data_IF_581119394904
#
_entry.id   IF_581119394904
#
_cell.length_a   1.000
_cell.length_b   1.000
_cell.length_c   1.000
_cell.angle_alpha   90.00
_cell.angle_beta   90.00
_cell.angle_gamma   90.00
#
_symmetry.space_group_name_H-M   'P 1'
#
loop_
_entity.id
_entity.type
_entity.pdbx_description
1 polymer ?
#
# COMPACT_ATOMS: atom_id res chain seq x y z
N UNK A 1 -17.33 -14.05 13.79
CA UNK A 1 -15.60 -14.07 12.92
C UNK A 1 -15.78 -12.48 12.09
N UNK A 2 -15.29 -11.93 12.46
CA UNK A 2 -14.71 -11.25 11.66
C UNK A 2 -14.20 -11.03 10.55
N UNK A 3 -14.59 -11.03 9.41
CA UNK A 3 -14.50 -11.00 7.66
C UNK A 3 -13.71 -10.09 7.77
N UNK A 4 -12.45 -10.20 7.06
CA UNK A 4 -11.21 -8.96 6.58
C UNK A 4 -11.46 -8.99 5.26
N UNK A 5 -10.94 -7.63 4.30
CA UNK A 5 -10.95 -7.11 2.86
C UNK A 5 -10.06 -6.80 2.54
N UNK A 6 -9.60 -7.33 1.69
CA UNK A 6 -8.49 -6.75 0.53
C UNK A 6 -9.33 -5.34 -0.08
N UNK A 7 -8.44 -4.32 -0.40
CA UNK A 7 -9.27 -3.37 -0.72
C UNK A 7 -7.79 -3.20 -2.20
N UNK A 8 -7.96 -3.89 -3.39
CA UNK A 8 -6.98 -3.67 -4.34
C UNK A 8 -7.30 -2.63 -5.45
N UNK A 9 -6.56 -1.44 -4.53
CA UNK A 9 -6.97 -0.25 -5.46
C UNK A 9 -6.14 -0.27 -7.39
N UNK A 10 -6.56 -0.35 -8.20
CA UNK A 10 -5.93 -0.49 -9.48
C UNK A 10 -5.66 0.70 -9.76
N UNK A 11 -4.52 1.59 -10.00
CA UNK A 11 -4.56 2.66 -10.13
C UNK A 11 -3.80 2.20 -11.89
N UNK A 12 -4.86 3.11 -12.86
CA UNK A 12 -4.42 3.04 -14.45
C UNK A 12 -4.24 4.54 -14.38
N UNK A 13 -2.92 4.79 -14.53
CA UNK A 13 -2.39 6.05 -14.95
C UNK A 13 -2.87 6.17 -16.18
N UNK A 14 -4.30 6.30 -16.82
CA UNK A 14 -4.65 6.96 -18.04
C UNK A 14 -3.83 8.31 -18.35
N UNK A 15 -3.08 8.94 -19.08
CA UNK A 15 -2.63 9.96 -19.40
C UNK A 15 -2.91 10.37 -20.93
N UNK A 16 -4.00 10.36 -21.20
CA UNK A 16 -3.84 10.90 -22.64
C UNK A 16 -4.44 12.00 -23.35
N UNK A 17 -3.62 12.89 -24.25
CA UNK A 17 -4.01 14.21 -25.10
C UNK A 17 -3.95 15.66 -24.43
N UNK A 18 -4.02 16.42 -25.60
CA UNK A 18 -3.50 17.11 -26.64
C UNK A 18 -3.07 18.10 -26.64
N UNK A 19 -2.18 18.92 -27.62
CA UNK A 19 -1.81 19.18 -29.14
C UNK A 19 -1.18 20.03 -29.45
N UNK A 20 -0.61 19.52 -30.33
CA UNK A 20 0.48 20.36 -31.92
C UNK A 20 0.88 21.58 -31.53
N UNK A 21 2.31 21.44 -32.43
CA UNK A 21 2.84 22.32 -33.04
C UNK A 21 4.64 22.47 -33.69
N UNK A 22 4.36 21.57 -34.76
CA UNK A 22 5.56 21.97 -35.99
C UNK A 22 6.70 22.99 -35.71
N UNK A 23 7.37 22.42 -35.79
CA UNK A 23 8.51 23.45 -37.20
C UNK A 23 10.04 23.57 -37.08
N UNK A 24 10.67 22.82 -37.68
CA UNK A 24 11.99 23.21 -37.70
C UNK A 24 13.43 22.75 -37.16
N UNK A 25 14.10 22.08 -38.32
CA UNK A 25 15.51 21.77 -37.72
C UNK A 25 16.87 22.21 -37.59
N UNK A 26 17.69 22.36 -36.70
CA UNK A 26 19.56 22.70 -37.18
C UNK A 26 20.20 21.97 -36.29
N UNK A 27 21.05 21.38 -37.37
CA UNK A 27 22.54 20.60 -36.85
C UNK A 27 23.31 21.37 -35.91
N UNK A 28 24.15 19.68 -34.95
CA UNK A 28 25.38 19.75 -35.10
C UNK A 28 26.23 20.36 -33.58
N UNK A 29 26.76 19.51 -32.99
CA UNK A 29 28.73 19.10 -32.99
C UNK A 29 28.82 19.94 -31.63
N UNK A 30 29.41 19.07 -30.81
CA UNK A 30 30.88 18.63 -30.71
C UNK A 30 31.85 19.51 -29.88
N UNK A 31 32.44 19.20 -28.85
CA UNK A 31 34.03 18.67 -28.31
C UNK A 31 34.06 18.94 -26.74
N UNK A 32 34.75 17.90 -26.39
CA UNK A 32 35.98 17.02 -26.03
C UNK A 32 37.13 17.87 -25.52
N UNK A 33 37.57 17.55 -24.60
CA UNK A 33 39.04 16.99 -23.99
C UNK A 33 39.84 18.19 -23.63
N UNK A 34 40.78 18.67 -22.63
CA UNK A 34 41.52 17.42 -22.13
C UNK A 34 41.63 18.38 -20.51
N UNK A 35 42.33 17.24 -19.65
CA UNK A 35 43.54 16.39 -18.68
C UNK A 35 45.02 18.16 -18.90
N UNK A 36 45.59 17.53 -17.21
CA UNK A 36 46.81 17.38 -17.15
C UNK A 36 47.10 18.28 -15.41
N UNK A 37 47.01 17.28 -14.79
CA UNK A 37 48.12 16.59 -13.78
C UNK A 37 49.25 18.21 -13.86
N UNK A 38 49.53 17.92 -12.29
CA UNK A 38 51.40 18.02 -11.92
C UNK A 38 51.55 17.69 -10.44
N UNK A 39 52.37 17.50 -10.40
CA UNK A 39 52.82 16.30 -9.26
C UNK A 39 54.10 17.38 -7.97
N UNK A 40 54.20 16.25 -7.13
CA UNK A 40 55.73 16.09 -6.52
C UNK A 40 55.71 17.64 -5.05
N UNK A 41 55.37 16.67 -3.81
CA UNK A 41 56.58 16.04 -2.98
C UNK A 41 57.68 17.10 -2.70
N UNK A 42 57.95 17.66 -1.32
CA UNK A 42 59.37 17.45 -0.59
C UNK A 42 59.20 17.17 0.94
N UNK A 43 60.85 16.75 1.53
CA UNK A 43 61.02 15.94 2.17
C UNK A 43 61.45 17.13 3.44
N UNK A 44 61.36 17.69 4.94
CA UNK A 44 62.31 17.26 5.86
C UNK A 44 62.31 17.12 7.59
N UNK A 45 63.08 16.42 8.09
CA UNK A 45 63.35 15.48 9.07
C UNK A 45 64.03 16.97 9.82
N UNK A 46 64.09 17.02 11.22
CA UNK A 46 65.58 16.77 11.87
C UNK A 46 64.48 16.96 13.66
N UNK A 47 64.91 15.89 14.62
CA UNK A 47 65.31 16.10 16.04
C UNK A 47 64.74 16.72 16.89
N UNK A 48 65.12 15.64 17.95
CA UNK A 48 64.52 16.00 19.67
C UNK A 48 65.49 16.96 20.36
N UNK A 49 64.36 17.49 21.28
CA UNK A 49 64.86 17.26 23.03
C UNK A 49 63.71 17.47 23.61
N UNK A 50 63.99 16.09 24.79
CA UNK A 50 62.88 16.66 26.25
C UNK A 50 62.71 18.22 26.72
N UNK A 51 61.31 18.11 27.41
CA UNK A 51 61.19 18.33 29.01
C UNK A 51 59.73 18.88 29.28
N UNK A 52 59.04 17.49 30.66
CA UNK A 52 58.31 18.20 31.57
C UNK A 52 56.64 18.46 31.42
N UNK A 53 56.59 17.38 32.88
CA UNK A 53 54.85 16.80 33.05
C UNK A 53 54.28 18.19 33.43
N UNK A 54 52.98 18.16 32.59
CA UNK A 54 51.56 18.49 33.19
C UNK A 54 50.67 17.59 32.73
N UNK A 55 49.89 17.19 33.29
CA UNK A 55 48.25 16.95 33.76
C UNK A 55 47.09 17.61 32.24
N UNK A 56 47.26 16.41 31.31
CA UNK A 56 46.40 16.81 30.72
C UNK A 56 45.21 15.94 31.04
N UNK A 57 44.33 16.59 31.20
CA UNK A 57 42.82 15.60 31.36
C UNK A 57 42.62 15.19 30.12
N UNK A 58 42.45 13.92 29.33
CA UNK A 58 41.69 13.53 28.48
C UNK A 58 40.09 14.41 28.39
N UNK A 59 39.67 15.01 27.86
CA UNK A 59 38.87 15.09 27.04
C UNK A 59 37.99 14.22 25.59
N UNK A 60 37.49 13.16 26.50
CA UNK A 60 37.05 12.07 25.71
C UNK A 60 35.37 12.79 25.02
N UNK A 61 35.96 13.80 24.25
CA UNK A 61 34.76 14.43 23.35
C UNK A 61 33.71 13.40 22.84
N UNK A 62 32.72 12.84 23.88
CA UNK A 62 32.00 11.92 23.66
C UNK A 62 30.78 12.11 22.62
N UNK A 63 30.85 11.54 21.52
CA UNK A 63 29.80 11.37 20.27
C UNK A 63 28.56 11.53 21.12
N UNK A 64 27.86 12.50 20.46
CA UNK A 64 26.41 12.53 20.89
C UNK A 64 25.77 11.81 20.51
N UNK A 65 24.91 11.06 21.97
CA UNK A 65 24.02 10.23 21.42
C UNK A 65 22.99 10.70 20.19
N UNK A 66 22.88 9.60 18.88
CA UNK A 66 22.39 10.10 17.86
C UNK A 66 20.78 9.95 17.55
N UNK A 67 20.53 9.47 19.20
CA UNK A 67 18.88 9.43 18.87
C UNK A 67 18.32 10.92 19.74
N UNK A 68 17.38 11.19 18.93
CA UNK A 68 16.50 12.74 19.06
C UNK A 68 15.23 12.27 19.77
N UNK A 69 15.11 12.91 20.89
CA UNK A 69 13.53 12.01 21.44
C UNK A 69 12.11 13.31 20.64
N UNK A 70 11.67 12.60 20.27
CA UNK A 70 10.32 13.27 18.91
C UNK A 70 8.97 13.12 19.81
N UNK A 71 7.71 13.31 19.36
CA UNK A 71 6.49 12.95 19.51
C UNK A 71 5.68 12.38 18.92
N UNK A 72 4.62 11.17 18.86
CA UNK A 72 4.28 10.34 18.18
C UNK A 72 3.59 11.00 17.17
N UNK A 73 3.64 11.90 16.70
CA UNK A 73 2.68 12.65 15.36
C UNK A 73 4.22 12.66 14.36
N UNK A 74 5.00 13.25 15.13
CA UNK A 74 6.29 13.50 14.76
C UNK A 74 6.83 12.25 13.51
N UNK A 75 6.68 10.80 14.74
CA UNK A 75 7.07 9.70 14.30
C UNK A 75 6.49 9.40 13.06
N UNK A 76 5.15 9.48 13.15
CA UNK A 76 4.26 9.16 12.10
C UNK A 76 4.64 9.71 10.65
N UNK A 77 4.58 11.02 10.80
CA UNK A 77 5.35 11.71 9.55
C UNK A 77 6.42 10.72 9.08
N UNK A 78 7.53 10.37 10.08
CA UNK A 78 9.02 9.86 9.72
C UNK A 78 8.90 8.18 9.24
N UNK A 79 7.76 7.96 9.71
CA UNK A 79 7.37 6.15 9.10
C UNK A 79 6.03 6.00 8.71
N UNK A 80 5.82 5.65 7.27
CA UNK A 80 4.39 5.14 7.30
C UNK A 80 3.76 4.11 7.38
N UNK A 81 2.97 3.91 8.18
CA UNK A 81 2.06 2.46 8.79
C UNK A 81 3.22 1.99 9.61
N UNK A 82 2.98 3.47 11.22
CA UNK A 82 4.00 3.18 12.12
C UNK A 82 3.11 2.53 12.94
N UNK A 83 3.57 1.63 13.87
CA UNK A 83 2.88 0.77 15.42
C UNK A 83 2.15 2.39 16.15
N UNK A 84 1.45 1.75 16.91
CA UNK A 84 0.73 2.69 17.79
C UNK A 84 1.23 1.81 19.34
N UNK A 85 1.71 2.58 20.22
CA UNK A 85 1.71 1.69 22.04
C UNK A 85 0.39 0.85 22.06
N UNK A 86 0.86 -0.49 22.73
CA UNK A 86 -0.32 -1.24 22.71
C UNK A 86 -1.55 -1.10 24.14
N UNK A 87 -2.51 -1.54 24.08
CA UNK A 87 -3.37 -1.23 25.21
C UNK A 87 -2.63 -1.43 26.61
N UNK A 88 -3.05 -0.02 27.95
CA UNK A 88 -2.53 -0.04 28.83
C UNK A 88 -0.77 0.03 29.58
N UNK A 89 -0.23 0.31 27.73
CA UNK A 89 1.28 0.84 27.74
C UNK A 89 1.28 2.32 28.78
N UNK A 90 2.59 2.04 29.51
CA UNK A 90 3.10 3.23 30.29
C UNK A 90 4.65 3.76 30.03
N UNK A 91 4.71 4.86 30.49
CA UNK A 91 6.36 5.28 30.04
C UNK A 91 6.64 5.07 28.99
N UNK A 92 5.60 6.00 28.36
CA UNK A 92 5.88 5.80 26.65
C UNK A 92 6.48 6.94 25.90
N UNK A 93 7.74 6.85 25.56
CA UNK A 93 8.51 7.81 24.91
C UNK A 93 9.15 7.19 23.51
N UNK A 94 8.95 8.38 22.45
CA UNK A 94 9.01 8.15 21.16
C UNK A 94 10.95 8.67 20.85
N UNK A 95 10.98 8.12 20.15
CA UNK A 95 12.86 8.61 19.54
C UNK A 95 12.99 8.34 18.11
N UNK A 96 14.18 8.85 17.45
CA UNK A 96 14.49 8.67 16.11
C UNK A 96 16.03 9.08 16.19
N UNK A 97 16.52 7.90 15.17
CA UNK A 97 17.92 7.96 15.20
C UNK A 97 18.07 8.27 13.29
N UNK A 98 18.39 9.72 12.99
CA UNK A 98 18.33 10.01 11.34
C UNK A 98 19.66 9.85 11.35
N UNK A 99 21.07 9.15 11.54
CA UNK A 99 21.84 8.83 11.66
C UNK A 99 22.06 7.58 11.11
N UNK A 100 21.13 6.36 11.58
CA UNK A 100 20.45 5.23 10.39
C UNK A 100 19.99 5.33 9.07
N UNK A 101 19.20 6.32 8.79
CA UNK A 101 18.47 6.64 7.61
C UNK A 101 19.78 7.10 5.97
N UNK A 102 18.81 6.89 4.67
CA UNK A 102 19.92 7.55 4.11
C UNK A 102 18.95 7.64 2.90
N UNK A 103 18.52 8.91 3.03
CA UNK A 103 17.59 9.63 2.03
C UNK A 103 17.92 9.29 0.35
N UNK A 104 19.67 8.84 0.01
CA UNK A 104 19.38 8.95 -1.15
C UNK A 104 19.31 7.43 -1.31
N UNK A 105 19.35 6.59 -0.83
CA UNK A 105 18.53 5.03 -1.15
C UNK A 105 17.12 4.71 -0.61
N UNK A 106 16.73 5.78 -0.69
CA UNK A 106 15.10 5.70 0.35
C UNK A 106 15.20 5.00 1.39
N UNK A 107 16.01 5.14 2.09
CA UNK A 107 15.94 4.92 3.66
C UNK A 107 15.65 5.44 4.50
N UNK A 108 14.53 5.46 5.53
CA UNK A 108 13.73 6.02 6.52
C UNK A 108 15.01 6.01 7.72
N UNK A 109 14.54 7.21 8.78
CA UNK A 109 15.53 7.52 9.99
C UNK A 109 14.77 6.01 11.16
N UNK A 110 15.40 5.49 11.39
CA UNK A 110 15.05 4.61 12.42
C UNK A 110 14.14 4.86 13.75
N UNK A 111 13.02 4.66 13.76
CA UNK A 111 11.99 5.14 14.76
C UNK A 111 11.99 4.09 15.77
N UNK A 112 11.85 4.73 17.10
CA UNK A 112 11.79 3.73 18.70
C UNK A 112 10.55 4.26 18.96
N UNK A 113 10.06 3.13 19.51
CA UNK A 113 8.92 3.60 20.67
C UNK A 113 9.74 2.94 22.01
N UNK A 114 9.75 3.74 23.34
CA UNK A 114 9.94 2.59 24.60
C UNK A 114 9.12 2.92 25.23
N UNK A 115 8.36 1.47 25.93
CA UNK A 115 7.13 2.06 26.92
C UNK A 115 7.45 0.66 28.17
N UNK A 116 6.20 0.49 28.62
CA UNK A 116 6.46 -0.56 29.82
C UNK A 116 4.89 -1.25 29.73
N UNK A 117 5.13 -2.30 29.70
CA UNK A 117 3.46 -3.09 29.99
C UNK A 117 3.63 -4.38 30.97
N UNK A 118 2.75 -4.63 31.83
CA UNK A 118 3.02 -5.50 33.01
C UNK A 118 4.41 -5.94 33.39
N UNK A 119 4.96 -4.11 34.08
CA UNK A 119 5.84 -3.77 35.04
C UNK A 119 7.44 -4.46 33.92
N UNK A 120 7.43 -4.68 32.73
CA UNK A 120 8.26 -5.44 31.58
C UNK A 120 8.49 -4.21 30.72
N UNK A 121 9.75 -3.81 30.45
CA UNK A 121 10.18 -2.60 29.13
C UNK A 121 10.63 -3.09 28.14
N UNK A 122 9.98 -2.76 27.18
CA UNK A 122 10.22 -2.99 25.67
C UNK A 122 10.62 -2.04 24.88
N UNK A 123 11.06 -2.53 23.89
CA UNK A 123 11.59 -1.19 22.72
C UNK A 123 11.06 -2.03 21.25
N UNK A 124 10.35 -1.16 20.50
CA UNK A 124 9.70 -1.48 19.37
C UNK A 124 10.67 -0.20 18.49
N UNK A 125 10.77 -1.07 17.48
CA UNK A 125 11.60 -0.01 16.23
C UNK A 125 11.19 -0.46 14.85
N UNK A 126 11.01 0.78 14.19
CA UNK A 126 10.43 0.87 12.68
C UNK A 126 11.59 1.51 11.60
N UNK A 127 11.58 1.12 10.41
CA UNK A 127 12.61 1.72 9.66
C UNK A 127 11.67 1.32 7.79
N UNK A 128 11.79 2.65 7.69
CA UNK A 128 11.23 2.83 5.98
C UNK A 128 12.06 2.43 5.08
N UNK A 129 11.81 1.72 4.21
CA UNK A 129 13.21 1.55 3.02
C UNK A 129 14.32 0.15 3.63
N UNK A 130 14.06 0.12 4.66
CA UNK A 130 14.92 -1.20 5.55
C UNK A 130 14.59 -2.78 4.35
N UNK A 131 15.89 -3.16 4.58
CA UNK A 131 15.85 -4.89 3.99
C UNK A 131 14.81 -5.78 4.55
N UNK A 132 14.22 -7.07 3.84
CA UNK A 132 12.75 -7.37 5.08
C UNK A 132 14.26 -8.11 5.75
N UNK A 133 15.44 -8.50 5.68
CA UNK A 133 16.45 -8.89 6.34
C UNK A 133 17.59 -8.58 7.78
N UNK A 134 16.70 -6.33 7.74
CA UNK A 134 17.64 -6.04 8.32
C UNK A 134 17.47 -5.97 9.79
N UNK A 135 18.55 -5.98 10.58
CA UNK A 135 18.36 -6.05 11.85
C UNK A 135 18.78 -5.00 12.35
N UNK A 136 16.99 -3.99 12.83
CA UNK A 136 16.87 -3.12 12.82
C UNK A 136 16.65 -3.07 14.53
N UNK A 137 16.76 -4.30 15.14
CA UNK A 137 16.44 -4.32 16.92
C UNK A 137 17.25 -4.58 17.83
N UNK A 138 18.38 -3.99 17.39
CA UNK A 138 19.82 -3.49 18.14
C UNK A 138 19.87 -4.32 19.49
N UNK A 139 19.41 -5.19 19.27
CA UNK A 139 19.81 -6.29 20.50
C UNK A 139 21.38 -7.17 20.63
N UNK A 140 22.31 -6.98 21.41
CA UNK A 140 23.62 -7.30 20.95
C UNK A 140 23.62 -8.95 22.07
N UNK A 141 22.59 -9.84 21.97
CA UNK A 141 22.69 -10.91 22.02
C UNK A 141 23.04 -12.20 21.60
N UNK A 142 23.45 -13.34 22.22
CA UNK A 142 23.47 -14.76 21.72
C UNK A 142 21.96 -15.48 21.30
N UNK A 143 21.11 -15.36 20.07
CA UNK A 143 20.02 -16.33 19.76
C UNK A 143 20.20 -17.51 20.32
N UNK A 144 19.68 -18.00 21.33
CA UNK A 144 19.58 -19.28 21.84
C UNK A 144 18.26 -20.41 21.47
N UNK A 145 17.07 -19.61 21.14
CA UNK A 145 15.95 -20.51 20.56
C UNK A 145 15.34 -19.70 19.35
N UNK A 146 14.63 -19.55 18.34
CA UNK A 146 14.77 -18.99 16.63
C UNK A 146 15.75 -19.10 16.03
N UNK A 147 15.11 -18.37 14.91
CA UNK A 147 13.77 -17.88 14.32
C UNK A 147 12.83 -19.03 14.27
N UNK A 148 11.44 -18.77 15.02
CA UNK A 148 10.38 -19.79 14.65
C UNK A 148 9.49 -18.64 13.72
N UNK A 149 8.79 -19.08 12.66
CA UNK A 149 7.60 -18.61 12.05
C UNK A 149 6.78 -18.32 12.57
N UNK A 150 5.99 -17.19 12.74
CA UNK A 150 4.31 -16.93 13.00
C UNK A 150 3.89 -16.23 12.15
N UNK A 151 2.90 -15.94 12.00
CA UNK A 151 1.61 -15.21 11.24
C UNK A 151 1.06 -14.34 12.00
N UNK A 152 1.28 -13.12 11.83
CA UNK A 152 0.59 -11.85 12.28
C UNK A 152 -0.93 -11.28 11.95
N UNK A 153 -1.94 -11.81 12.62
CA UNK A 153 -3.35 -12.10 12.24
C UNK A 153 -3.94 -10.03 12.03
N UNK A 154 -3.04 -9.72 12.93
CA UNK A 154 -3.68 -8.41 12.85
C UNK A 154 -2.37 -7.52 11.20
N UNK A 155 -1.85 -7.51 11.00
CA UNK A 155 -0.68 -7.07 9.89
C UNK A 155 -0.84 -7.61 9.11
N UNK A 156 -0.86 -6.87 7.57
CA UNK A 156 -0.90 -7.30 6.11
C UNK A 156 -1.72 -8.58 5.86
N UNK A 157 -3.12 -7.71 6.53
CA UNK A 157 -4.50 -8.52 6.22
C UNK A 157 -4.50 -10.23 6.78
N UNK A 158 -3.84 -10.45 7.94
CA UNK A 158 -3.91 -11.34 8.51
C UNK A 158 -2.28 -12.98 7.98
N UNK A 159 -1.74 -12.15 6.73
CA UNK A 159 -0.78 -13.14 5.91
C UNK A 159 0.77 -12.20 6.17
N UNK A 160 0.81 -11.37 7.09
CA UNK A 160 2.06 -11.12 7.29
C UNK A 160 2.82 -12.19 8.62
N UNK A 161 3.54 -12.07 7.50
CA UNK A 161 5.09 -13.40 8.54
C UNK A 161 6.14 -12.67 9.46
N UNK A 162 5.85 -12.99 10.73
CA UNK A 162 7.08 -12.86 11.65
C UNK A 162 8.30 -13.76 12.19
N UNK A 163 8.93 -13.68 12.54
CA UNK A 163 10.03 -14.50 12.75
C UNK A 163 9.82 -13.52 14.61
N UNK A 164 9.70 -14.94 15.52
CA UNK A 164 10.16 -14.69 16.79
C UNK A 164 11.82 -15.58 17.34
N UNK A 165 12.40 -14.70 18.42
CA UNK A 165 13.70 -15.09 18.82
C UNK A 165 13.49 -14.91 20.10
N UNK A 166 14.93 -16.01 20.71
CA UNK A 166 15.01 -15.87 22.86
C UNK A 166 16.74 -16.08 23.03
N UNK A 167 16.58 -15.47 23.54
CA UNK A 167 18.28 -15.28 23.81
C UNK A 167 17.98 -15.70 25.59
N UNK A 168 18.15 -16.86 26.32
CA UNK A 168 19.08 -17.25 27.59
C UNK A 168 20.01 -16.65 28.36
N UNK A 169 19.76 -16.15 28.99
CA UNK A 169 21.29 -15.06 29.35
C UNK A 169 21.40 -16.17 31.48
N UNK A 170 22.75 -15.61 31.61
CA UNK A 170 22.56 -16.12 33.49
C UNK A 170 22.15 -15.19 33.80
N UNK A 171 21.59 -13.67 33.32
CA UNK A 171 20.69 -12.80 34.00
C UNK A 171 19.06 -13.38 33.93
N UNK A 172 18.80 -13.80 33.16
CA UNK A 172 17.33 -13.89 32.60
C UNK A 172 17.03 -14.28 31.18
N UNK A 173 16.11 -13.10 30.32
CA UNK A 173 15.94 -13.64 29.27
C UNK A 173 15.24 -12.35 27.79
N UNK A 174 15.94 -12.75 27.04
CA UNK A 174 15.64 -11.64 25.69
C UNK A 174 14.65 -12.17 24.85
N UNK A 175 13.25 -11.65 24.71
CA UNK A 175 12.76 -11.67 23.12
C UNK A 175 12.40 -10.94 22.60
N UNK A 176 12.44 -11.41 21.11
CA UNK A 176 12.10 -10.90 20.00
C UNK A 176 11.22 -10.60 18.87
N UNK A 177 10.44 -10.40 18.68
CA UNK A 177 9.95 -10.28 17.45
C UNK A 177 10.19 -9.41 16.27
N UNK A 178 10.36 -10.40 14.86
CA UNK A 178 10.53 -8.78 13.77
C UNK A 178 9.82 -9.39 12.63
N UNK A 179 8.96 -8.49 12.20
CA UNK A 179 8.29 -8.71 10.96
C UNK A 179 8.26 -7.51 9.94
N UNK A 180 8.22 -7.78 8.50
CA UNK A 180 8.45 -6.97 7.56
C UNK A 180 7.04 -6.59 6.91
N UNK A 181 6.82 -5.00 6.17
CA UNK A 181 5.48 -4.89 5.37
C UNK A 181 6.18 -4.67 3.98
N UNK A 182 5.84 -6.47 2.97
CA UNK A 182 6.68 -6.28 2.04
C UNK A 182 5.62 -5.21 0.86
N UNK A 183 4.44 -4.35 0.86
CA UNK A 183 3.63 -3.84 0.23
C UNK A 183 4.14 -2.52 0.37
N UNK A 184 5.21 -1.84 1.24
CA UNK A 184 5.31 -0.65 1.64
C UNK A 184 7.04 -0.45 2.34
N UNK A 185 7.62 -2.02 2.15
CA UNK A 185 8.87 -1.98 2.04
C UNK A 185 9.49 -1.67 3.67
N UNK A 186 8.45 -1.92 4.81
CA UNK A 186 8.83 -1.32 6.28
C UNK A 186 9.25 -2.78 7.26
N UNK A 187 10.25 -2.12 7.48
CA UNK A 187 10.83 -3.21 8.61
C UNK A 187 10.16 -2.58 10.17
N UNK A 188 9.89 -3.69 11.13
CA UNK A 188 9.50 -3.85 12.26
C UNK A 188 10.27 -4.61 13.38
N UNK A 189 10.53 -4.19 14.41
CA UNK A 189 11.15 -5.35 15.36
C UNK A 189 10.17 -4.68 16.80
N UNK A 190 10.12 -5.68 17.45
CA UNK A 190 9.69 -5.41 19.11
C UNK A 190 10.34 -6.72 19.87
N UNK A 191 11.30 -6.03 21.08
CA UNK A 191 11.98 -6.75 21.73
C UNK A 191 11.60 -6.20 23.74
N UNK A 192 12.19 -7.17 24.06
CA UNK A 192 11.80 -7.44 25.80
C UNK A 192 12.83 -8.12 26.52
N UNK A 193 13.14 -7.78 27.50
CA UNK A 193 14.50 -8.33 28.49
C UNK A 193 13.93 -8.08 30.16
N UNK A 194 13.87 -9.38 30.45
CA UNK A 194 13.33 -9.98 32.05
C UNK A 194 13.73 -10.79 32.48
N UNK A 195 13.60 -10.95 33.97
CA UNK A 195 14.24 -11.82 34.21
C UNK A 195 13.73 -12.99 34.43
N UNK A 196 12.05 -13.18 34.21
CA UNK A 196 11.39 -14.61 33.62
C UNK A 196 10.12 -13.84 32.46
N UNK A 197 10.54 -14.79 31.90
CA UNK A 197 9.66 -14.89 30.28
C UNK A 197 8.79 -16.49 30.01
N UNK A 198 8.91 -16.97 30.75
CA UNK A 198 8.10 -18.26 31.03
C UNK A 198 6.82 -17.92 30.06
N UNK A 199 6.20 -18.82 29.62
CA UNK A 199 4.80 -18.61 28.70
C UNK A 199 4.39 -16.89 28.22
N UNK A 200 5.25 -16.36 27.86
CA UNK A 200 4.91 -14.74 27.69
C UNK A 200 5.17 -15.09 25.76
N UNK A 201 3.96 -14.33 25.60
CA UNK A 201 3.59 -14.40 24.02
C UNK A 201 4.25 -13.31 23.51
N UNK A 202 5.25 -12.76 22.83
CA UNK A 202 5.54 -11.44 22.53
C UNK A 202 4.30 -11.19 21.04
N UNK A 203 4.19 -12.17 20.20
CA UNK A 203 3.63 -12.18 19.61
C UNK A 203 1.97 -11.32 19.74
N UNK A 204 1.72 -11.46 20.59
CA UNK A 204 0.76 -10.98 21.55
C UNK A 204 0.45 -9.62 21.79
N UNK A 205 1.58 -9.13 21.95
CA UNK A 205 2.24 -7.96 22.01
C UNK A 205 2.26 -6.84 20.67
N UNK A 206 2.81 -7.97 19.72
CA UNK A 206 3.24 -7.26 18.52
C UNK A 206 2.01 -7.27 17.68
N UNK A 207 1.01 -8.04 18.08
CA UNK A 207 -0.89 -8.05 17.23
C UNK A 207 -1.57 -6.75 17.89
N UNK A 208 -1.31 -6.19 18.90
CA UNK A 208 -2.05 -5.06 19.41
C UNK A 208 -1.09 -3.55 19.45
N UNK A 209 0.02 -3.93 19.03
CA UNK A 209 0.56 -2.67 17.98
C UNK A 209 0.10 -2.19 17.22
N UNK A 210 -0.65 -2.89 16.08
CA UNK A 210 -1.26 -2.60 14.70
C UNK A 210 -1.59 -1.56 14.58
N UNK A 211 -1.82 -0.73 14.53
CA UNK A 211 -2.99 0.81 13.95
C UNK A 211 -3.79 1.12 12.99
N UNK A 212 -5.01 0.51 12.52
CA UNK A 212 -5.59 0.50 11.76
C UNK A 212 -6.02 1.94 10.72
N UNK A 213 -5.46 3.26 11.73
CA UNK A 213 -5.65 4.71 11.46
C UNK A 213 -4.42 5.13 10.64
N UNK A 214 -3.18 4.02 10.72
CA UNK A 214 -2.20 4.57 9.85
C UNK A 214 -1.93 3.94 8.40
N UNK A 215 -2.95 2.95 8.26
CA UNK A 215 -2.99 2.24 6.79
C UNK A 215 -3.28 3.42 5.80
N UNK A 216 -2.43 3.17 4.39
CA UNK A 216 -2.37 4.08 3.66
C UNK A 216 -3.50 4.04 2.90
N UNK A 217 -3.90 5.26 2.67
CA UNK A 217 -5.14 5.98 1.46
C UNK A 217 -6.73 5.94 2.50
N UNK A 218 -6.60 5.50 3.83
CA UNK A 218 -7.90 5.20 4.45
C UNK A 218 -8.60 6.47 4.79
N UNK A 219 -8.25 7.55 4.78
CA UNK A 219 -8.67 9.16 4.53
C UNK A 219 -8.60 9.42 2.94
N UNK A 220 -8.26 8.78 1.71
CA UNK A 220 -8.35 9.60 0.56
C UNK A 220 -9.46 9.50 -0.26
N UNK A 221 -9.95 10.38 -0.81
CA UNK A 221 -11.13 10.19 -1.50
C UNK A 221 -10.92 9.38 -2.45
N UNK A 222 -11.46 8.12 -3.48
CA UNK A 222 -11.41 7.11 -4.12
C UNK A 222 -12.18 7.34 -5.36
N UNK A 223 -12.99 8.60 -5.57
CA UNK A 223 -13.69 8.75 -6.81
C UNK A 223 -14.17 9.72 -6.63
N UNK A 224 -14.80 10.50 -7.56
CA UNK A 224 -15.66 11.91 -8.06
C UNK A 224 -16.34 11.98 -6.93
N UNK A 225 -16.99 11.70 -6.02
CA UNK A 225 -18.14 11.27 -5.17
C UNK A 225 -17.30 12.33 -3.98
N UNK A 226 -16.36 10.85 -3.39
CA UNK A 226 -16.00 10.91 -2.38
C UNK A 226 -15.10 12.30 -2.41
N UNK A 227 -14.70 12.86 -3.67
CA UNK A 227 -13.96 13.99 -4.01
C UNK A 227 -15.06 15.07 -3.17
N UNK A 228 -15.67 15.53 -4.17
CA UNK A 228 -16.83 16.17 -4.02
C UNK A 228 -17.36 16.41 -2.86
N UNK A 229 -17.75 15.49 -1.71
CA UNK A 229 -18.35 15.06 -1.42
C UNK A 229 -17.15 15.76 0.31
N UNK A 230 -15.49 15.89 0.52
CA UNK A 230 -15.08 15.54 1.13
C UNK A 230 -14.77 14.65 2.16
N UNK A 231 -14.78 13.24 1.56
CA UNK A 231 -14.96 12.48 2.61
C UNK A 231 -15.35 10.82 2.27
N UNK A 232 -14.80 9.77 2.91
CA UNK A 232 -14.08 8.49 2.23
C UNK A 232 -15.34 7.41 2.26
N UNK A 233 -16.62 7.84 3.04
CA UNK A 233 -17.95 6.41 3.18
C UNK A 233 -19.07 7.33 3.39
N UNK A 234 -20.34 7.07 3.52
CA UNK A 234 -21.52 7.42 3.46
C UNK A 234 -22.00 6.30 4.94
N UNK A 235 -22.76 7.34 5.20
CA UNK A 235 -24.22 5.86 6.13
C UNK A 235 -24.96 5.27 5.44
N UNK A 236 -25.34 5.53 4.43
CA UNK A 236 -26.32 5.34 3.77
C UNK A 236 -26.26 5.47 2.58
N UNK A 237 -26.83 4.78 1.39
CA UNK A 237 -27.12 5.21 -0.33
C UNK A 237 -28.23 6.44 -0.20
N UNK A 238 -28.93 6.55 0.82
CA UNK A 238 -29.82 8.11 0.20
C UNK A 238 -28.80 8.80 0.46
N UNK A 239 -27.47 9.10 1.33
CA UNK A 239 -26.57 10.24 1.48
C UNK A 239 -25.50 10.32 0.22
N UNK A 240 -25.08 9.05 -0.36
CA UNK A 240 -24.65 8.91 -1.52
C UNK A 240 -25.33 9.53 -2.54
N UNK A 241 -26.70 9.32 -3.02
CA UNK A 241 -27.98 9.74 -3.45
C UNK A 241 -28.04 11.60 -3.54
N UNK A 242 -27.76 12.26 -2.02
CA UNK A 242 -28.08 13.18 -2.09
C UNK A 242 -26.90 13.86 -1.92
N UNK A 243 -25.50 13.47 -2.16
CA UNK A 243 -24.66 14.51 -2.77
C UNK A 243 -24.39 14.56 -3.87
N UNK A 244 -24.80 13.81 -5.13
CA UNK A 244 -24.83 13.65 -6.15
C UNK A 244 -25.72 15.59 -7.03
N UNK A 245 -24.74 15.98 -7.84
CA UNK A 245 -25.15 17.21 -8.55
C UNK A 245 -25.98 16.96 -9.80
N UNK A 246 -26.53 17.89 -10.32
CA UNK A 246 -26.90 17.92 -11.88
C UNK A 246 -26.47 17.26 -13.19
N UNK A 247 -27.00 16.02 -13.27
CA UNK A 247 -26.13 15.29 -14.83
C UNK A 247 -25.34 13.81 -14.02
N UNK A 248 -25.31 14.24 -13.35
CA UNK A 248 -24.81 12.57 -12.09
C UNK A 248 -25.94 11.86 -11.75
N UNK A 249 -25.46 10.26 -11.84
CA UNK A 249 -26.49 9.45 -11.42
C UNK A 249 -26.11 8.32 -10.66
N UNK A 250 -27.25 7.42 -10.70
CA UNK A 250 -27.29 6.55 -10.15
C UNK A 250 -28.24 5.06 -10.66
N UNK A 251 -27.35 3.39 -10.75
CA UNK A 251 -28.39 3.08 -10.59
C UNK A 251 -28.23 1.87 -9.41
N UNK A 252 -29.71 1.20 -9.19
CA UNK A 252 -29.66 -0.09 -8.08
C UNK A 252 -29.05 -1.77 -9.00
N UNK A 253 -28.42 -2.06 -8.36
CA UNK A 253 -27.75 -2.97 -9.01
C UNK A 253 -27.78 -4.26 -8.55
N UNK A 254 -27.63 -5.75 -8.99
CA UNK A 254 -27.38 -6.86 -8.10
C UNK A 254 -26.09 -7.96 -8.92
N UNK A 255 -25.45 -8.29 -8.42
CA UNK A 255 -24.40 -8.87 -8.55
C UNK A 255 -24.06 -9.89 -7.88
N UNK A 256 -23.39 -10.92 -8.92
CA UNK A 256 -23.47 -12.52 -8.66
C UNK A 256 -21.71 -12.54 -7.30
N UNK A 257 -22.39 -13.54 -6.48
CA UNK A 257 -21.58 -13.54 -5.79
C UNK A 257 -22.25 -12.71 -3.73
N UNK A 258 -23.33 -11.89 -4.20
CA UNK A 258 -23.78 -11.73 -2.93
C UNK A 258 -24.90 -11.06 -3.08
N UNK A 259 -26.04 -11.36 -2.22
CA UNK A 259 -27.46 -11.30 -2.18
C UNK A 259 -28.05 -9.99 -1.89
N UNK A 260 -26.64 -8.80 -1.25
CA UNK A 260 -26.82 -7.76 -0.90
C UNK A 260 -27.45 -6.81 -2.52
N UNK A 261 -28.09 -5.52 -2.52
CA UNK A 261 -27.96 -4.76 -3.76
C UNK A 261 -26.65 -3.62 -3.48
N UNK A 262 -26.42 -2.82 -4.61
CA UNK A 262 -25.08 -2.19 -5.01
C UNK A 262 -25.79 -1.31 -5.59
N UNK A 263 -24.83 -0.06 -5.79
CA UNK A 263 -25.42 1.61 -5.88
C UNK A 263 -24.31 1.40 -7.14
N UNK A 264 -24.24 1.63 -8.56
CA UNK A 264 -23.67 2.16 -9.63
C UNK A 264 -24.18 3.66 -9.48
N UNK A 265 -22.40 4.18 -9.59
CA UNK A 265 -22.81 5.94 -9.29
C UNK A 265 -22.12 6.67 -10.81
N UNK A 266 -22.55 7.30 -11.39
CA UNK A 266 -21.66 8.30 -12.48
C UNK A 266 -22.00 9.55 -12.21
N UNK A 267 -20.30 10.24 -12.83
CA UNK A 267 -20.33 11.44 -13.03
C UNK A 267 -20.99 11.95 -14.29
N UNK A 268 -21.61 11.08 -15.18
CA UNK A 268 -22.30 12.06 -16.29
C UNK A 268 -23.22 10.86 -16.99
N UNK A 269 -24.64 10.75 -16.59
CA UNK A 269 -25.83 10.05 -17.13
C UNK A 269 -25.89 10.64 -19.10
N UNK A 270 -25.67 9.74 -19.94
CA UNK A 270 -25.94 10.33 -21.48
C UNK A 270 -27.91 10.45 -21.66
N UNK A 271 -27.57 11.75 -22.09
CA UNK A 271 -29.10 12.14 -22.26
C UNK A 271 -29.95 11.59 -22.99
N UNK A 272 -29.08 10.90 -23.88
CA UNK A 272 -29.95 10.11 -25.39
C UNK A 272 -30.81 8.86 -24.85
N UNK A 273 -30.27 8.11 -23.84
CA UNK A 273 -30.50 6.43 -23.59
C UNK A 273 -31.07 6.23 -21.62
N UNK A 274 -30.08 7.35 -20.82
CA UNK A 274 -30.05 7.43 -19.64
C UNK A 274 -28.69 6.43 -19.19
N UNK A 275 -27.45 5.91 -20.48
CA UNK A 275 -26.66 5.16 -20.08
C UNK A 275 -25.45 5.78 -19.22
N UNK A 276 -24.48 5.29 -19.04
CA UNK A 276 -23.29 5.72 -18.81
C UNK A 276 -22.47 4.72 -19.11
N UNK A 277 -20.64 5.27 -19.24
CA UNK A 277 -19.78 4.47 -19.59
C UNK A 277 -18.76 4.16 -18.36
N UNK A 278 -18.80 4.77 -17.61
CA UNK A 278 -18.43 5.07 -16.40
C UNK A 278 -19.01 4.97 -14.82
N UNK A 279 -18.78 4.06 -13.67
CA UNK A 279 -19.41 4.20 -12.17
C UNK A 279 -18.79 3.90 -11.42
N UNK A 280 -19.13 4.50 -10.32
CA UNK A 280 -17.84 4.06 -9.12
C UNK A 280 -19.16 3.22 -8.56
N UNK A 281 -18.48 1.83 -8.17
CA UNK A 281 -19.68 0.58 -7.13
C UNK A 281 -19.24 0.67 -6.10
N UNK A 282 -21.18 1.29 -5.82
CA UNK A 282 -20.48 1.11 -3.93
C UNK A 282 -21.44 0.18 -3.46
N UNK A 283 -20.73 -0.09 -1.92
CA UNK A 283 -21.68 -1.41 -1.25
C UNK A 283 -21.56 -1.44 0.03
N UNK A 284 -22.32 -1.82 1.15
CA UNK A 284 -21.94 -1.82 2.27
C UNK A 284 -20.94 -2.34 3.02
N UNK A 285 -19.88 -1.78 3.47
CA UNK A 285 -19.01 -2.76 4.24
C UNK A 285 -18.88 -2.19 5.58
N UNK A 286 -18.78 -2.83 6.52
CA UNK A 286 -18.82 -2.47 8.25
C UNK A 286 -19.98 -1.56 8.62
N UNK A 287 -20.66 -1.81 8.12
CA UNK A 287 -21.83 -0.93 8.27
C UNK A 287 -21.79 0.65 7.41
N UNK A 288 -21.18 0.78 6.72
CA UNK A 288 -20.69 2.01 5.97
C UNK A 288 -21.06 1.71 4.68
N UNK A 289 -21.34 2.53 3.93
CA UNK A 289 -21.57 3.06 2.28
C UNK A 289 -20.24 3.43 1.71
N UNK A 290 -19.27 2.39 1.08
CA UNK A 290 -17.98 2.67 0.58
C UNK A 290 -17.53 2.38 -0.80
N UNK A 291 -16.58 2.56 -1.62
CA UNK A 291 -17.01 2.82 -2.93
C UNK A 291 -15.86 1.26 -3.17
N UNK A 292 -16.16 0.61 -3.87
CA UNK A 292 -15.51 -0.86 -4.01
C UNK A 292 -14.42 -0.89 -4.70
N UNK A 293 -14.85 0.01 -6.15
CA UNK A 293 -14.53 -0.31 -7.02
C UNK A 293 -14.70 0.64 -8.00
N UNK A 294 -14.22 1.43 -9.33
CA UNK A 294 -14.63 1.61 -10.39
C UNK A 294 -14.36 1.38 -11.33
N UNK A 295 -15.46 1.18 -12.16
CA UNK A 295 -15.89 0.37 -13.86
C UNK A 295 -15.81 1.46 -14.82
N UNK A 296 -15.06 0.82 -16.03
CA UNK A 296 -15.41 1.53 -17.04
C UNK A 296 -14.84 1.31 -18.21
N UNK A 297 -16.10 1.62 -19.15
CA UNK A 297 -16.05 1.21 -20.81
C UNK A 297 -15.64 2.78 -21.58
N UNK A 298 -15.44 3.00 -22.69
CA UNK A 298 -15.58 3.76 -23.68
C UNK A 298 -16.23 4.19 -24.61
N UNK A 299 -16.64 5.70 -23.81
CA UNK A 299 -17.23 6.30 -23.92
C UNK A 299 -19.04 6.30 -24.87
N UNK A 300 -20.42 6.92 -25.44
CA UNK A 300 -21.67 6.45 -25.21
C UNK A 300 -21.34 5.30 -26.27
N UNK A 301 -20.46 4.73 -26.72
CA UNK A 301 -20.72 3.59 -27.62
C UNK A 301 -20.68 2.23 -26.88
N UNK A 302 -20.11 2.22 -26.21
CA UNK A 302 -19.89 1.18 -25.05
C UNK A 302 -20.12 1.45 -23.50
N UNK A 303 -21.46 1.40 -22.96
CA UNK A 303 -21.78 1.72 -22.11
C UNK A 303 -21.81 0.44 -20.83
N UNK A 304 -21.91 0.87 -19.79
CA UNK A 304 -21.61 -0.55 -19.04
C UNK A 304 -23.11 -1.13 -19.04
N UNK A 305 -23.16 -2.67 -19.11
CA UNK A 305 -24.04 -3.89 -18.85
C UNK A 305 -23.74 -4.62 -17.41
N UNK A 306 -25.35 -5.17 -17.15
CA UNK A 306 -25.54 -6.36 -16.61
C UNK A 306 -26.40 -7.06 -16.81
N UNK A 307 -25.79 -8.74 -17.08
CA UNK A 307 -26.56 -9.46 -17.36
C UNK A 307 -26.30 -10.80 -15.94
N UNK A 308 -26.97 -11.54 -15.74
CA UNK A 308 -27.21 -12.51 -14.46
C UNK A 308 -25.93 -12.55 -13.52
N UNK A 309 -26.49 -10.94 -12.68
CA UNK A 309 -25.41 -10.62 -12.00
C UNK A 309 -24.28 -10.42 -12.25
N UNK A 310 -23.78 -10.38 -13.63
CA UNK A 310 -21.99 -10.23 -14.44
C UNK A 310 -22.16 -8.75 -14.62
N UNK A 311 -21.57 -7.70 -14.22
CA UNK A 311 -21.53 -6.56 -14.88
C UNK A 311 -20.38 -6.46 -16.11
N UNK A 312 -20.48 -5.57 -17.05
CA UNK A 312 -19.80 -5.89 -18.25
C UNK A 312 -19.39 -4.66 -18.65
N UNK A 313 -18.33 -4.49 -19.41
CA UNK A 313 -17.45 -3.14 -19.14
C UNK A 313 -16.45 -2.96 -20.25
N UNK A 314 -15.74 -2.71 -20.25
CA UNK A 314 -14.52 -2.42 -21.85
C UNK A 314 -15.03 -1.73 -22.80
N UNK A 315 -13.63 -1.46 -24.20
CA UNK A 315 -13.91 -0.65 -25.02
C UNK A 315 -13.78 -1.76 -26.40
N UNK A 316 -13.59 -0.89 -27.16
CA UNK A 316 -13.78 -2.11 -28.77
C UNK A 316 -12.51 -2.60 -28.64
N UNK A 317 -11.49 -2.18 -27.68
CA UNK A 317 -10.24 -2.72 -27.54
C UNK A 317 -10.12 -3.73 -26.24
N UNK A 318 -10.94 -4.16 -25.46
CA UNK A 318 -10.92 -4.78 -24.07
C UNK A 318 -12.34 -5.50 -23.58
N UNK A 319 -12.73 -6.53 -23.43
CA UNK A 319 -13.89 -7.36 -22.99
C UNK A 319 -13.28 -7.18 -21.56
N UNK A 320 -14.11 -6.82 -20.83
CA UNK A 320 -14.09 -7.15 -19.30
C UNK A 320 -15.56 -7.18 -18.64
N UNK A 321 -15.43 -8.54 -17.58
CA UNK A 321 -16.75 -8.68 -16.68
C UNK A 321 -15.94 -8.65 -15.24
N UNK A 322 -17.09 -8.62 -14.41
CA UNK A 322 -16.68 -8.37 -13.04
C UNK A 322 -17.87 -9.20 -12.20
N UNK A 323 -17.80 -9.55 -11.20
CA UNK A 323 -18.52 -9.82 -10.06
C UNK A 323 -18.28 -9.50 -8.54
N UNK A 324 -18.78 -9.71 -7.48
CA UNK A 324 -18.47 -9.38 -6.07
C UNK A 324 -17.73 -10.93 -5.60
N UNK A 325 -16.62 -10.74 -4.93
CA UNK A 325 -16.08 -11.82 -3.84
C UNK A 325 -16.62 -11.86 -2.61
N UNK A 326 -17.68 -13.22 -2.57
CA UNK A 326 -18.20 -13.60 -1.37
C UNK A 326 -17.87 -13.42 -0.41
N UNK A 327 -15.99 -13.28 -0.47
CA UNK A 327 -14.87 -13.60 0.77
C UNK A 327 -14.62 -12.15 0.89
N UNK A 328 -14.15 -11.29 0.48
CA UNK A 328 -13.80 -10.31 0.52
C UNK A 328 -15.00 -9.05 0.46
N UNK A 329 -15.68 -9.34 0.01
CA UNK A 329 -16.97 -7.86 -0.38
C UNK A 329 -16.78 -7.32 -1.57
N UNK A 330 -16.05 -7.33 -2.08
CA UNK A 330 -15.18 -6.06 -2.70
C UNK A 330 -15.95 -6.88 -4.52
N UNK A 331 -15.58 -5.86 -5.52
CA UNK A 331 -15.55 -6.28 -6.76
C UNK A 331 -14.44 -6.74 -7.29
N UNK A 332 -14.23 -7.92 -8.40
CA UNK A 332 -13.53 -8.52 -8.68
C UNK A 332 -13.70 -8.81 -10.02
N UNK A 333 -12.30 -8.65 -11.04
CA UNK A 333 -12.67 -9.28 -11.96
C UNK A 333 -12.35 -10.58 -12.36
N UNK A 334 -13.65 -10.29 -13.57
CA UNK A 334 -13.93 -12.20 -13.53
C UNK A 334 -12.86 -12.60 -15.13
N UNK A 335 -13.23 -11.92 -15.71
CA UNK A 335 -12.65 -11.96 -17.26
C UNK A 335 -11.99 -10.51 -17.92
N UNK A 336 -10.53 -10.24 -18.90
CA UNK A 336 -9.92 -9.36 -19.16
C UNK A 336 -9.78 -9.65 -20.01
N UNK A 337 -10.06 -9.20 -21.82
CA UNK A 337 -9.33 -9.55 -22.59
C UNK A 337 -9.00 -8.33 -23.37
N UNK A 338 -7.56 -8.21 -24.18
CA UNK A 338 -7.27 -6.80 -24.67
C UNK A 338 -6.49 -7.43 -26.06
N UNK A 339 -6.38 -6.70 -26.89
CA UNK A 339 -5.85 -6.55 -28.35
C UNK A 339 -4.64 -6.01 -28.04
N UNK A 340 -4.67 -5.05 -26.82
CA UNK A 340 -3.31 -4.19 -26.66
C UNK A 340 -2.95 -3.03 -27.41
N UNK A 341 -4.01 -2.50 -28.21
CA UNK A 341 -4.25 -1.42 -28.84
C UNK A 341 -3.71 -0.20 -27.48
N UNK A 342 -4.78 0.08 -26.46
CA UNK A 342 -4.96 0.73 -25.45
C UNK A 342 -3.59 1.00 -24.72
N UNK A 343 -2.41 0.13 -24.71
CA UNK A 343 -1.65 0.07 -24.61
C UNK A 343 -0.08 -0.07 -25.54
N UNK A 344 -0.38 -0.31 -26.46
CA UNK A 344 0.32 0.14 -27.74
C UNK A 344 1.31 -1.37 -27.67
N UNK A 345 0.81 -2.17 -27.19
CA UNK A 345 1.40 -3.74 -27.36
C UNK A 345 1.42 -4.53 -28.54
N UNK A 346 -0.32 -3.92 -28.68
CA UNK A 346 -0.65 -4.68 -30.34
C UNK A 346 -0.76 -6.20 -29.89
N UNK A 347 -0.63 -6.67 -28.82
CA UNK A 347 -1.20 -7.96 -28.70
C UNK A 347 -2.05 -8.75 -27.90
N UNK A 348 -2.56 -9.39 -28.41
CA UNK A 348 -4.01 -9.81 -27.75
C UNK A 348 -3.10 -10.74 -26.84
N UNK A 349 -3.76 -10.39 -25.36
CA UNK A 349 -3.58 -11.39 -24.20
C UNK A 349 -4.82 -10.93 -22.95
N UNK A 350 -5.07 -11.94 -21.83
CA UNK A 350 -5.83 -11.65 -21.14
C UNK A 350 -5.86 -12.84 -20.65
N UNK A 351 -6.66 -12.95 -19.15
CA UNK A 351 -7.23 -14.67 -18.77
C UNK A 351 -8.97 -14.48 -18.80
N UNK A 352 -9.05 -15.57 -18.34
CA UNK A 352 -10.91 -15.78 -18.38
C UNK A 352 -10.82 -16.63 -16.81
N UNK A 353 -11.90 -16.28 -16.00
CA UNK A 353 -12.27 -17.24 -14.88
C UNK A 353 -13.33 -18.15 -15.29
N UNK A 354 -12.93 -19.50 -15.13
CA UNK A 354 -14.54 -20.56 -15.42
C UNK A 354 -15.03 -20.05 -14.32
N UNK A 355 -14.99 -20.14 -12.96
CA UNK A 355 -15.94 -19.75 -11.66
C UNK A 355 -15.70 -18.08 -11.81
N UNK A 356 -16.69 -17.98 -10.78
CA UNK A 356 -17.14 -16.64 -10.15
C UNK A 356 -16.63 -16.73 -8.46
N UNK A 357 -15.30 -16.91 -8.57
CA UNK A 357 -14.74 -17.79 -7.36
C UNK A 357 -13.37 -16.40 -7.53
N UNK A 358 -13.28 -15.29 -6.24
CA UNK A 358 -11.55 -14.86 -6.21
C UNK A 358 -9.90 -15.93 -6.25
N UNK A 359 -10.26 -16.85 -5.09
CA UNK A 359 -9.07 -18.17 -5.68
C UNK A 359 -9.70 -19.19 -6.81
N UNK A 360 -10.75 -18.64 -7.55
CA UNK A 360 -10.79 -19.69 -8.71
C UNK A 360 -9.74 -19.66 -9.87
N UNK A 361 -9.17 -20.54 -10.35
CA UNK A 361 -8.41 -20.52 -11.58
C UNK A 361 -8.26 -19.85 -12.65
N UNK A 362 -7.62 -19.00 -12.82
CA UNK A 362 -7.65 -18.24 -14.06
C UNK A 362 -7.19 -18.75 -15.14
N UNK A 363 -7.55 -18.69 -16.25
CA UNK A 363 -6.95 -19.23 -17.78
C UNK A 363 -6.70 -18.62 -18.61
N UNK A 364 -5.11 -18.28 -19.14
CA UNK A 364 -4.82 -17.30 -19.88
C UNK A 364 -5.31 -17.75 -21.19
N UNK A 365 -5.77 -16.66 -21.88
CA UNK A 365 -6.68 -16.60 -22.81
C UNK A 365 -5.55 -16.77 -24.19
N UNK A 366 -5.97 -17.67 -24.72
CA UNK A 366 -5.24 -18.16 -26.17
C UNK A 366 -5.79 -18.17 -27.40
N UNK A 367 -6.69 -17.20 -27.59
CA UNK A 367 -7.93 -16.79 -28.66
C UNK A 367 -7.31 -15.79 -29.24
N UNK A 368 -7.34 -15.59 -30.75
CA UNK A 368 -7.05 -14.66 -31.73
C UNK A 368 -8.53 -13.60 -31.80
N UNK A 369 -7.90 -12.43 -32.76
CA UNK A 369 -8.52 -11.31 -32.69
C UNK A 369 -10.30 -11.91 -33.40
N UNK A 370 -10.56 -13.16 -34.11
CA UNK A 370 -11.69 -13.53 -33.93
C UNK A 370 -12.82 -13.84 -32.84
N UNK A 371 -11.91 -14.54 -31.77
CA UNK A 371 -12.40 -14.73 -30.37
C UNK A 371 -12.53 -13.70 -29.98
N UNK A 372 -11.52 -12.87 -29.82
CA UNK A 372 -11.89 -11.49 -29.40
C UNK A 372 -13.05 -10.69 -29.63
N UNK A 373 -13.53 -10.79 -31.04
CA UNK A 373 -14.63 -10.06 -31.86
C UNK A 373 -16.15 -10.29 -31.55
N UNK A 374 -16.07 -11.86 -31.05
CA UNK A 374 -16.91 -12.87 -30.53
C UNK A 374 -17.42 -12.38 -29.18
N UNK A 375 -16.46 -12.18 -28.14
CA UNK A 375 -16.91 -11.55 -26.90
C UNK A 375 -16.98 -10.08 -26.98
N UNK A 376 -16.33 -9.46 -27.87
CA UNK A 376 -17.23 -8.04 -28.05
C UNK A 376 -18.32 -7.73 -28.21
N UNK A 377 -18.68 -8.50 -29.58
CA UNK A 377 -20.14 -9.00 -30.08
C UNK A 377 -21.47 -9.24 -29.11
N UNK A 378 -20.65 -10.29 -28.38
CA UNK A 378 -21.59 -10.90 -27.04
C UNK A 378 -22.00 -9.24 -26.17
N UNK A 379 -20.73 -9.12 -25.55
CA UNK A 379 -21.28 -8.15 -24.78
C UNK A 379 -21.92 -7.38 -24.77
N UNK A 380 -21.87 -6.46 -26.37
CA UNK A 380 -22.81 -5.77 -27.18
C UNK A 380 -24.11 -6.05 -27.01
N UNK A 381 -24.73 -7.55 -26.61
CA UNK A 381 -26.03 -8.05 -26.86
C UNK A 381 -26.81 -8.17 -25.19
N UNK A 382 -25.79 -7.72 -24.34
CA UNK A 382 -26.05 -7.70 -22.76
C UNK A 382 -27.07 -6.60 -22.38
N UNK A 383 -27.39 -6.49 -21.35
CA UNK A 383 -28.41 -5.43 -21.12
C UNK A 383 -27.79 -3.93 -20.66
N UNK A 384 -28.05 -3.33 -21.07
CA UNK A 384 -27.69 -1.84 -20.50
C UNK A 384 -28.28 -1.78 -19.09
N UNK A 385 -27.08 -0.92 -18.34
CA UNK A 385 -27.45 0.05 -16.85
C UNK A 385 -28.26 1.07 -17.59
N UNK A 386 -29.39 1.41 -16.67
CA UNK A 386 -29.63 2.46 -16.96
C UNK A 386 -29.62 3.22 -15.55
N UNK A 387 -29.67 4.41 -15.70
CA UNK A 387 -29.18 5.31 -14.87
C UNK A 387 -30.22 6.04 -14.44
N UNK A 388 -30.29 6.62 -12.94
CA UNK A 388 -31.50 7.64 -12.48
C UNK A 388 -30.65 8.97 -12.82
N UNK A 389 -31.12 9.82 -13.56
CA UNK A 389 -30.44 10.96 -13.60
C UNK A 389 -30.84 11.91 -12.26
N UNK A 390 -29.45 12.87 -11.78
CA UNK A 390 -29.97 14.00 -11.41
C UNK A 390 -30.36 15.09 -12.10
N UNK A 391 -31.59 15.89 -11.56
CA UNK A 391 -32.12 17.01 -12.17
C UNK A 391 -31.29 18.65 -11.57
#
# INVERSE_FOLDING_TARGET
MKKRIVVLTTVFALTVGMIAGCGAAKEATSSETTQEETSAENVQETTAEASDSADAKEETVGIANPWVSITEEEAKEKCFRLFKAPDGATNQEWSMCEELGDPEKYLGPLVQLSFTLDDMSFTARAQQGAAEDADIAGNYVDWTVGPDEVTLANWGEGNMTGKTYRAVTDTGYVDMITWYDIEIGIAYSLSVAATDLDGFDIQAVAEQMYNPENEGFTDMPSDFLQEQAGKTSFDSYDDVIAALTPGQGYAYIKLYGSDAEYLAVTDLVFEADNTACEASIYGILDGKVTQLSLVSGAGSAYPLRLEDGILYAGSNHSYETYFISADFGGLMMKDYITDGVDTGTNEITGFTRQENTFDGETVDFTGGQEELNKLLAERENKKVIEFTMVK
#
